data_IF_731520193255
#
_entry.id   IF_731520193255
#
_cell.length_a   1.000
_cell.length_b   1.000
_cell.length_c   1.000
_cell.angle_alpha   90.00
_cell.angle_beta   90.00
_cell.angle_gamma   90.00
#
_symmetry.space_group_name_H-M   'P 1'
#
loop_
_entity.id
_entity.type
_entity.pdbx_description
1 polymer ?
#
# COMPACT_ATOMS: atom_id res chain seq x y z
N UNK A 1 -8.91 -23.71 -9.19
CA UNK A 1 -10.43 -23.31 -9.13
C UNK A 1 -10.53 -22.18 -9.53
N UNK A 2 -12.01 -21.77 -9.96
CA UNK A 2 -11.93 -20.00 -10.28
C UNK A 2 -12.20 -19.03 -9.25
N UNK A 3 -11.25 -18.33 -8.55
CA UNK A 3 -11.65 -17.66 -7.36
C UNK A 3 -12.81 -16.21 -7.60
N UNK A 4 -13.05 -16.12 -6.51
CA UNK A 4 -14.07 -14.99 -6.74
C UNK A 4 -13.65 -13.59 -5.89
N UNK A 5 -13.40 -12.90 -6.68
CA UNK A 5 -12.64 -11.84 -5.64
C UNK A 5 -13.95 -10.13 -5.55
N UNK A 6 -13.54 -9.46 -4.42
CA UNK A 6 -14.09 -8.19 -4.04
C UNK A 6 -13.09 -7.44 -4.03
N UNK A 7 -12.84 -6.45 -5.11
CA UNK A 7 -11.79 -5.57 -5.63
C UNK A 7 -12.46 -4.39 -4.86
N UNK A 8 -11.63 -3.89 -4.54
CA UNK A 8 -11.79 -2.19 -3.22
C UNK A 8 -10.90 -1.64 -3.69
N UNK A 9 -11.36 -0.47 -4.91
CA UNK A 9 -10.52 0.76 -5.20
C UNK A 9 -10.29 0.63 -6.95
N UNK A 10 -11.33 -0.40 -7.52
CA UNK A 10 -11.05 -0.75 -8.83
C UNK A 10 -10.60 0.01 -10.17
N UNK A 11 -10.83 1.77 -9.91
CA UNK A 11 -10.58 2.39 -10.85
C UNK A 11 -9.23 3.18 -10.53
N UNK A 12 -8.41 2.79 -9.31
CA UNK A 12 -7.03 3.24 -9.18
C UNK A 12 -6.11 2.27 -10.34
N UNK A 13 -4.57 2.81 -10.20
CA UNK A 13 -3.74 1.78 -10.72
C UNK A 13 -3.98 0.47 -10.28
N UNK A 14 -3.53 0.08 -9.41
CA UNK A 14 -3.17 -1.56 -8.70
C UNK A 14 -4.73 -1.83 -9.15
N UNK A 15 -5.76 -1.21 -8.88
CA UNK A 15 -7.84 -1.59 -9.18
C UNK A 15 -7.39 -2.29 -10.60
N UNK A 16 -6.98 -1.53 -11.85
CA UNK A 16 -7.13 -1.39 -12.85
C UNK A 16 -6.21 -2.84 -13.47
N UNK A 17 -4.92 -2.75 -13.01
CA UNK A 17 -4.07 -3.63 -13.04
C UNK A 17 -4.65 -5.17 -12.64
N UNK A 18 -5.25 -5.05 -11.02
CA UNK A 18 -5.97 -6.33 -11.01
C UNK A 18 -6.75 -7.24 -11.53
N UNK A 19 -7.63 -5.96 -12.22
CA UNK A 19 -8.46 -6.81 -13.56
C UNK A 19 -7.70 -6.61 -14.51
N UNK A 20 -7.12 -6.63 -14.99
CA UNK A 20 -5.78 -7.36 -16.13
C UNK A 20 -5.69 -8.33 -15.73
N UNK A 21 -5.07 -8.95 -14.18
CA UNK A 21 -5.22 -9.96 -14.32
C UNK A 21 -6.14 -11.26 -14.02
N UNK A 22 -7.16 -10.94 -13.21
CA UNK A 22 -8.98 -11.12 -13.11
C UNK A 22 -8.86 -11.83 -14.52
N UNK A 23 -8.69 -10.99 -15.62
CA UNK A 23 -9.33 -11.22 -17.21
C UNK A 23 -8.25 -12.12 -17.39
N UNK A 24 -7.03 -12.72 -16.99
CA UNK A 24 -6.00 -13.00 -17.62
C UNK A 24 -6.46 -14.83 -17.32
N UNK A 25 -6.72 -14.76 -16.18
CA UNK A 25 -6.92 -15.65 -15.08
C UNK A 25 -8.36 -16.26 -15.16
N UNK A 26 -9.31 -15.58 -15.77
CA UNK A 26 -10.31 -16.10 -15.94
C UNK A 26 -11.38 -16.18 -14.14
N UNK A 27 -11.08 -15.11 -13.68
CA UNK A 27 -11.47 -14.91 -12.16
C UNK A 27 -13.13 -14.20 -12.34
N UNK A 28 -13.74 -14.69 -11.50
CA UNK A 28 -14.74 -13.90 -11.24
C UNK A 28 -15.10 -12.39 -10.18
N UNK A 29 -14.90 -11.47 -10.63
CA UNK A 29 -15.30 -10.23 -9.84
C UNK A 29 -16.52 -10.50 -9.48
N UNK A 30 -17.00 -10.11 -8.05
CA UNK A 30 -18.03 -10.07 -7.08
C UNK A 30 -18.62 -8.90 -7.28
N UNK A 31 -17.56 -7.75 -6.51
CA UNK A 31 -17.86 -7.06 -6.10
C UNK A 31 -16.56 -5.59 -6.74
N UNK A 32 -17.10 -4.59 -6.90
CA UNK A 32 -16.07 -3.43 -7.22
C UNK A 32 -16.49 -2.67 -6.54
N UNK A 33 -15.14 -1.96 -6.25
CA UNK A 33 -15.42 -0.24 -5.29
C UNK A 33 -14.93 0.87 -6.10
N UNK A 34 -15.13 2.09 -5.97
CA UNK A 34 -14.40 3.18 -6.37
C UNK A 34 -15.20 4.41 -5.67
N UNK A 35 -14.67 5.33 -5.54
CA UNK A 35 -14.84 6.71 -4.95
C UNK A 35 -16.16 7.36 -5.85
N UNK A 36 -15.62 8.10 -7.00
CA UNK A 36 -15.94 9.03 -7.63
C UNK A 36 -16.37 9.14 -9.37
N UNK A 37 -15.56 8.44 -10.08
CA UNK A 37 -15.11 7.64 -11.46
C UNK A 37 -16.23 6.85 -11.89
N UNK A 38 -17.25 7.44 -11.84
CA UNK A 38 -18.45 6.67 -12.48
C UNK A 38 -18.53 6.08 -14.17
N UNK A 39 -17.36 6.79 -15.07
CA UNK A 39 -17.05 6.10 -16.33
C UNK A 39 -16.61 4.96 -16.13
N UNK A 40 -15.51 4.95 -15.55
CA UNK A 40 -14.82 3.57 -15.25
C UNK A 40 -15.12 3.01 -14.69
N UNK A 41 -15.86 2.73 -13.76
CA UNK A 41 -16.46 1.70 -13.10
C UNK A 41 -17.45 1.07 -13.76
N UNK A 42 -18.50 2.11 -14.52
CA UNK A 42 -19.63 1.59 -15.56
C UNK A 42 -18.76 0.70 -16.48
N UNK A 43 -17.98 1.10 -17.20
CA UNK A 43 -17.31 -0.14 -18.24
C UNK A 43 -16.55 -1.24 -17.38
N UNK A 44 -16.26 -1.35 -16.25
CA UNK A 44 -15.79 -2.41 -15.22
C UNK A 44 -16.90 -3.37 -15.26
N UNK A 45 -18.27 -2.92 -14.96
CA UNK A 45 -19.22 -3.50 -14.67
C UNK A 45 -19.72 -4.12 -16.02
N UNK A 46 -20.11 -3.31 -17.07
CA UNK A 46 -20.44 -3.62 -18.31
C UNK A 46 -19.38 -5.84 -18.35
N UNK A 47 -17.98 -5.10 -18.11
CA UNK A 47 -17.03 -5.93 -18.54
C UNK A 47 -17.42 -7.37 -17.60
N UNK A 48 -17.21 -6.55 -16.15
CA UNK A 48 -17.21 -8.05 -15.35
C UNK A 48 -18.50 -8.73 -14.63
N UNK A 49 -19.51 -7.82 -14.85
CA UNK A 49 -20.64 -7.72 -14.42
C UNK A 49 -20.56 -8.33 -13.33
N UNK A 50 -20.13 -7.29 -12.27
CA UNK A 50 -20.04 -7.58 -10.68
C UNK A 50 -21.43 -7.77 -9.85
N UNK A 51 -21.68 -8.37 -8.84
CA UNK A 51 -23.21 -8.96 -8.46
C UNK A 51 -23.22 -7.50 -7.44
N UNK A 52 -22.43 -7.04 -6.80
CA UNK A 52 -22.65 -5.46 -6.18
C UNK A 52 -21.35 -4.38 -6.41
N UNK A 53 -21.97 -3.11 -6.29
CA UNK A 53 -20.65 -2.10 -6.30
C UNK A 53 -21.48 -1.13 -5.76
N UNK A 54 -19.76 -0.20 -4.94
CA UNK A 54 -19.90 0.77 -4.05
C UNK A 54 -19.22 1.71 -4.81
N UNK A 55 -20.24 2.74 -4.32
CA UNK A 55 -19.45 4.07 -4.81
C UNK A 55 -19.30 5.09 -3.11
N UNK A 56 -18.11 5.69 -3.00
CA UNK A 56 -18.16 6.33 -1.48
C UNK A 56 -18.60 7.74 -1.64
N UNK A 57 -18.76 8.17 -2.90
CA UNK A 57 -19.27 9.06 -3.28
C UNK A 57 -21.06 9.04 -3.58
N UNK A 58 -21.83 9.43 -2.82
CA UNK A 58 -23.10 9.47 -2.58
C UNK A 58 -23.77 10.14 -3.93
N UNK A 59 -22.98 11.03 -4.91
CA UNK A 59 -23.79 11.47 -6.16
C UNK A 59 -23.32 10.47 -7.29
N UNK A 60 -22.29 9.98 -7.26
CA UNK A 60 -21.83 9.06 -8.12
C UNK A 60 -22.46 8.28 -7.94
N UNK A 61 -22.98 7.47 -6.89
CA UNK A 61 -23.88 6.48 -6.50
C UNK A 61 -25.19 6.42 -7.24
N UNK A 62 -25.84 7.60 -6.78
CA UNK A 62 -27.31 7.89 -7.53
C UNK A 62 -26.82 7.90 -9.39
N UNK A 63 -25.67 9.11 -10.12
CA UNK A 63 -25.41 8.72 -11.48
C UNK A 63 -25.30 7.48 -11.61
N UNK A 64 -24.47 6.54 -11.16
CA UNK A 64 -24.12 5.11 -11.90
C UNK A 64 -25.49 4.51 -12.03
N UNK A 65 -26.09 4.47 -10.91
CA UNK A 65 -27.55 3.38 -10.70
C UNK A 65 -28.30 3.86 -11.97
N UNK A 66 -28.80 4.75 -12.48
CA UNK A 66 -29.18 5.65 -14.03
C UNK A 66 -28.31 4.98 -14.91
N UNK A 67 -27.02 5.34 -15.08
CA UNK A 67 -26.17 4.53 -16.47
C UNK A 67 -26.46 3.00 -16.16
N UNK A 68 -26.65 2.40 -15.28
CA UNK A 68 -26.12 0.54 -15.37
C UNK A 68 -27.99 0.00 -15.05
N UNK A 69 -28.93 1.00 -15.39
CA UNK A 69 -30.60 0.71 -15.32
C UNK A 69 -31.09 -0.78 -15.91
N UNK A 70 -29.93 -0.84 -17.05
CA UNK A 70 -30.00 -1.96 -18.00
C UNK A 70 -29.32 -3.19 -17.35
N UNK A 71 -28.44 -3.25 -16.34
CA UNK A 71 -28.05 -4.84 -15.55
C UNK A 71 -28.50 -4.94 -14.36
N UNK A 72 -28.26 -6.07 -13.67
CA UNK A 72 -28.45 -6.58 -12.41
C UNK A 72 -27.67 -6.16 -11.23
N UNK A 73 -26.83 -5.49 -11.73
CA UNK A 73 -25.33 -5.06 -10.51
C UNK A 73 -25.98 -4.20 -9.69
N UNK A 74 -26.19 -4.26 -8.28
CA UNK A 74 -26.52 -3.51 -7.08
C UNK A 74 -25.54 -2.19 -6.90
N UNK A 75 -26.20 -1.46 -6.58
CA UNK A 75 -25.15 -0.04 -6.40
C UNK A 75 -25.37 0.30 -5.26
N UNK A 76 -24.40 0.50 -3.96
CA UNK A 76 -24.56 0.80 -2.71
C UNK A 76 -23.40 2.23 -2.54
N UNK A 77 -23.28 2.81 -1.59
CA UNK A 77 -22.65 4.13 -1.71
C UNK A 77 -21.86 4.03 0.14
N UNK A 78 -20.70 4.92 0.25
CA UNK A 78 -20.67 5.30 1.61
C UNK A 78 -19.48 4.31 2.51
N UNK A 79 -19.11 4.62 3.32
CA UNK A 79 -18.44 3.46 4.50
C UNK A 79 -19.26 2.09 4.72
N UNK A 80 -20.54 2.31 4.76
CA UNK A 80 -21.33 0.68 5.17
C UNK A 80 -21.42 0.15 3.71
N UNK A 81 -21.60 0.89 2.46
CA UNK A 81 -21.16 0.19 1.37
C UNK A 81 -20.19 -0.53 1.03
N UNK A 82 -18.84 -0.08 1.13
CA UNK A 82 -17.85 -0.37 1.02
C UNK A 82 -17.13 -2.13 1.79
N UNK A 83 -18.02 -1.27 2.91
CA UNK A 83 -17.59 -2.89 3.79
C UNK A 83 -18.58 -4.10 3.43
N UNK A 84 -19.97 -3.73 3.39
CA UNK A 84 -20.90 -4.64 2.48
C UNK A 84 -20.39 -5.07 1.47
N UNK A 85 -19.32 -4.93 0.38
CA UNK A 85 -18.14 -5.20 -0.38
C UNK A 85 -17.05 -5.53 -0.02
N UNK A 86 -16.63 -5.17 1.30
CA UNK A 86 -15.54 -6.43 1.92
C UNK A 86 -15.87 -7.24 2.46
N UNK A 87 -17.58 -7.18 3.16
CA UNK A 87 -17.54 -9.16 3.29
C UNK A 87 -18.29 -9.50 2.83
N UNK A 88 -18.59 -9.41 1.46
CA UNK A 88 -19.85 -9.83 0.31
C UNK A 88 -19.39 -11.63 0.51
N UNK A 89 -21.01 -12.37 0.70
CA UNK A 89 -20.85 -13.85 0.66
C UNK A 89 -20.14 -14.55 -0.28
N UNK A 90 -20.32 -13.91 -1.76
CA UNK A 90 -20.18 -14.83 -2.92
C UNK A 90 -18.86 -14.39 -3.14
N UNK A 91 -17.75 -13.73 -2.41
CA UNK A 91 -16.36 -13.22 -2.51
C UNK A 91 -15.31 -14.07 -1.47
N UNK A 92 -14.47 -15.09 -2.11
CA UNK A 92 -13.34 -16.17 -1.07
C UNK A 92 -12.27 -14.49 -1.09
N UNK A 93 -11.91 -14.05 -1.48
CA UNK A 93 -10.69 -13.16 -1.62
C UNK A 93 -11.35 -11.77 -1.32
N UNK A 94 -10.84 -10.91 -0.63
CA UNK A 94 -10.44 -9.20 -0.81
C UNK A 94 -9.46 -8.64 -1.61
N UNK A 95 -9.15 -7.93 -2.03
CA UNK A 95 -7.96 -7.39 -2.62
C UNK A 95 -8.55 -5.99 -2.70
N UNK A 96 -7.95 -5.79 -1.51
CA UNK A 96 -8.06 -3.77 -1.16
C UNK A 96 -6.67 -3.29 -1.77
N UNK A 97 -7.54 -2.20 -2.77
CA UNK A 97 -6.58 -1.20 -3.25
C UNK A 97 -6.61 0.48 -3.05
N UNK A 98 -7.54 0.76 -2.26
CA UNK A 98 -7.97 1.69 -1.56
C UNK A 98 -6.81 2.71 -1.32
N UNK A 99 -6.58 3.64 -1.33
CA UNK A 99 -5.48 4.95 -1.08
C UNK A 99 -5.68 5.27 0.51
N UNK A 100 -5.20 5.20 1.44
CA UNK A 100 -5.22 5.86 2.78
C UNK A 100 -6.08 5.38 3.97
N UNK A 101 -6.39 5.61 5.00
CA UNK A 101 -6.88 5.33 5.99
C UNK A 101 -8.41 4.70 5.87
N UNK A 102 -8.70 4.82 5.07
CA UNK A 102 -10.33 4.22 4.71
C UNK A 102 -10.57 2.95 4.19
N UNK A 103 -8.81 2.15 3.94
CA UNK A 103 -8.96 0.97 3.57
C UNK A 103 -8.95 -0.20 5.21
N UNK A 104 -8.53 0.54 6.42
CA UNK A 104 -8.68 0.09 7.46
C UNK A 104 -9.74 -1.05 8.40
N UNK A 105 -10.81 -0.41 7.92
CA UNK A 105 -11.55 -0.79 8.59
C UNK A 105 -12.85 -1.80 7.79
N UNK A 106 -12.62 -1.91 6.74
CA UNK A 106 -13.19 -2.69 5.67
C UNK A 106 -12.27 -4.03 5.47
N UNK A 107 -10.51 -3.75 5.71
CA UNK A 107 -9.58 -4.84 6.08
C UNK A 107 -10.20 -6.09 7.05
N UNK A 108 -11.05 -5.15 8.51
CA UNK A 108 -10.72 -5.51 9.52
C UNK A 108 -12.02 -6.34 9.54
N UNK A 109 -13.11 -5.99 8.96
CA UNK A 109 -14.27 -6.37 9.01
C UNK A 109 -14.68 -8.03 7.65
N UNK A 110 -13.57 -7.53 6.94
CA UNK A 110 -13.34 -8.69 6.13
C UNK A 110 -12.62 -10.04 6.54
N UNK A 111 -11.90 -9.43 7.45
CA UNK A 111 -11.23 -10.88 8.45
C UNK A 111 -11.50 -11.41 8.85
N UNK A 112 -13.35 -10.55 10.12
CA UNK A 112 -14.25 -10.98 10.47
C UNK A 112 -14.87 -11.65 9.96
N UNK A 113 -15.41 -11.62 8.46
CA UNK A 113 -15.69 -12.55 7.12
C UNK A 113 -14.73 -13.41 7.06
N UNK A 114 -13.88 -13.91 7.59
CA UNK A 114 -12.59 -14.83 7.45
C UNK A 114 -12.32 -14.83 5.60
N UNK A 115 -12.32 -14.01 5.05
CA UNK A 115 -12.07 -13.54 3.24
C UNK A 115 -10.74 -13.52 3.64
N UNK A 116 -9.97 -14.68 2.57
CA UNK A 116 -8.16 -13.77 1.96
C UNK A 116 -7.99 -12.52 1.67
N UNK A 117 -7.22 -12.05 2.31
CA UNK A 117 -7.00 -10.27 2.46
C UNK A 117 -5.23 -10.64 1.20
N UNK A 118 -5.66 -10.00 -0.21
CA UNK A 118 -4.90 -9.56 -0.78
C UNK A 118 -4.31 -8.16 -0.59
N UNK A 119 -3.53 -7.51 -0.16
CA UNK A 119 -3.33 -6.30 1.00
C UNK A 119 -2.01 -5.32 -0.38
N UNK A 120 -2.97 -4.54 -1.03
CA UNK A 120 -2.21 -3.67 -1.58
C UNK A 120 -1.94 -2.26 -0.70
N UNK A 121 -3.08 -1.95 0.14
CA UNK A 121 -2.84 -0.54 1.01
C UNK A 121 -2.46 -0.74 1.88
N UNK A 122 -0.87 -0.39 1.76
CA UNK A 122 0.07 -0.44 2.87
C UNK A 122 -0.43 0.34 4.30
N UNK A 123 -0.97 1.54 4.19
CA UNK A 123 -1.77 2.36 5.29
C UNK A 123 -2.42 1.29 6.54
N UNK A 124 -3.55 0.86 6.43
CA UNK A 124 -4.19 -0.53 6.70
C UNK A 124 -3.07 -0.97 7.84
N UNK A 125 -1.97 -1.42 7.40
CA UNK A 125 -1.12 -2.75 8.17
C UNK A 125 0.09 -0.67 9.04
N UNK A 126 0.32 0.13 8.31
CA UNK A 126 1.16 1.20 8.88
C UNK A 126 0.34 1.94 9.95
N UNK A 127 -1.22 2.10 10.22
CA UNK A 127 -1.87 2.93 11.21
C UNK A 127 -2.79 1.31 12.25
N UNK A 128 -2.69 0.79 11.80
CA UNK A 128 -3.41 -0.68 12.32
C UNK A 128 -3.24 -1.83 12.33
N UNK A 129 -1.74 -1.46 11.92
CA UNK A 129 -1.25 -3.17 11.80
C UNK A 129 -1.35 -4.03 12.93
N UNK A 130 -1.58 -3.59 14.16
CA UNK A 130 -1.56 -4.84 15.38
C UNK A 130 -2.94 -5.11 15.68
N UNK A 131 -3.73 -4.18 15.48
CA UNK A 131 -5.12 -4.87 14.78
C UNK A 131 -5.66 -5.94 13.85
N UNK A 132 -5.06 -5.83 12.56
CA UNK A 132 -5.13 -5.96 11.73
C UNK A 132 -4.34 -7.93 11.49
N UNK A 133 -3.35 -7.90 12.37
CA UNK A 133 -2.67 -8.93 12.73
C UNK A 133 -2.90 -9.81 13.37
N UNK A 134 -3.45 -9.26 14.72
CA UNK A 134 -3.71 -9.91 15.49
C UNK A 134 -5.30 -11.11 14.96
N UNK A 135 -6.12 -10.02 14.65
CA UNK A 135 -7.28 -10.11 14.16
C UNK A 135 -7.25 -11.58 12.95
N UNK A 136 -6.30 -11.03 12.01
CA UNK A 136 -5.70 -12.31 10.69
C UNK A 136 -5.85 -13.93 11.83
N UNK A 137 -4.72 -13.48 12.70
CA UNK A 137 -4.04 -14.82 13.04
C UNK A 137 -5.36 -15.11 14.33
N UNK A 138 -6.48 -14.45 15.21
CA UNK A 138 -7.60 -15.00 15.44
C UNK A 138 -8.52 -15.94 14.46
N UNK A 139 -8.74 -15.70 13.62
CA UNK A 139 -9.59 -15.89 12.49
C UNK A 139 -9.00 -16.72 11.25
N UNK A 140 -7.64 -17.21 11.45
CA UNK A 140 -7.24 -18.06 10.69
C UNK A 140 -6.95 -17.94 9.32
N UNK A 141 -6.47 -16.04 9.10
CA UNK A 141 -7.66 -15.82 7.67
C UNK A 141 -5.22 -14.93 7.15
N UNK A 142 -5.34 -15.49 6.09
CA UNK A 142 -4.01 -15.34 5.57
C UNK A 142 -4.11 -13.71 4.93
N UNK A 143 -3.01 -13.07 4.99
CA UNK A 143 -2.46 -11.55 4.50
C UNK A 143 -1.57 -12.00 3.33
N UNK A 144 -2.18 -11.35 2.34
CA UNK A 144 -0.64 -11.51 1.22
C UNK A 144 -0.68 -10.70 0.61
N UNK A 145 0.37 -9.68 0.39
CA UNK A 145 1.09 -8.64 -0.20
C UNK A 145 1.12 -8.37 -1.78
N UNK A 146 0.64 -7.21 -1.78
CA UNK A 146 0.43 -7.27 -3.08
C UNK A 146 1.36 -6.00 -3.17
N UNK A 147 1.99 -5.20 -1.94
CA UNK A 147 3.45 -4.37 -2.30
C UNK A 147 4.36 -4.55 -3.05
N UNK A 148 5.08 -4.24 -4.08
CA UNK A 148 6.07 -5.34 -4.36
C UNK A 148 7.47 -5.57 -3.61
N UNK A 149 7.60 -5.29 -2.72
CA UNK A 149 8.74 -5.06 -1.71
C UNK A 149 8.36 -6.42 -1.13
N UNK A 150 6.93 -6.27 -0.19
CA UNK A 150 6.86 -7.17 0.57
C UNK A 150 6.27 -8.44 0.02
N UNK A 151 5.77 -8.56 -1.36
CA UNK A 151 5.29 -9.77 -2.35
C UNK A 151 6.83 -10.27 -2.68
N UNK A 152 7.98 -9.62 -3.18
CA UNK A 152 9.58 -9.74 -3.18
C UNK A 152 9.66 -10.87 -1.98
N UNK A 153 9.93 -10.04 -0.29
CA UNK A 153 9.94 -10.92 1.06
C UNK A 153 9.05 -11.71 0.75
N UNK A 154 7.93 -11.79 0.49
CA UNK A 154 7.04 -13.16 0.60
C UNK A 154 7.43 -14.42 -0.35
N UNK A 155 7.83 -13.57 -1.24
CA UNK A 155 8.31 -14.67 -2.17
C UNK A 155 9.78 -15.74 -2.19
N UNK A 156 10.42 -14.84 -1.12
CA UNK A 156 11.72 -15.22 -0.63
C UNK A 156 11.86 -15.97 0.02
N UNK A 157 10.81 -15.98 1.21
CA UNK A 157 10.40 -16.25 2.60
C UNK A 157 9.98 -18.25 2.23
N UNK A 158 9.42 -18.25 0.59
CA UNK A 158 8.72 -19.54 0.32
C UNK A 158 10.16 -20.85 0.21
N UNK A 159 11.25 -20.54 0.46
CA UNK A 159 12.98 -21.06 0.05
C UNK A 159 12.93 -21.65 1.47
N UNK A 160 12.50 -21.09 2.96
CA UNK A 160 12.73 -21.75 4.17
C UNK A 160 11.48 -22.10 4.84
N UNK A 161 11.41 -23.38 5.10
CA UNK A 161 10.67 -24.30 6.02
C UNK A 161 10.32 -23.39 7.44
N UNK A 162 10.91 -22.56 7.91
CA UNK A 162 11.14 -21.98 9.43
C UNK A 162 11.60 -20.71 9.51
N UNK A 163 10.47 -19.21 10.12
CA UNK A 163 10.89 -17.97 10.12
C UNK A 163 11.93 -18.26 10.65
N UNK A 164 12.57 -18.54 11.72
CA UNK A 164 14.04 -18.68 12.78
C UNK A 164 14.69 -18.57 12.03
N UNK A 165 14.75 -19.35 10.46
CA UNK A 165 16.17 -19.41 9.70
C UNK A 165 16.14 -18.19 9.40
N UNK A 166 15.46 -16.86 8.57
CA UNK A 166 15.46 -15.77 8.67
C UNK A 166 16.21 -14.96 9.92
N UNK A 167 17.55 -14.49 9.31
CA UNK A 167 17.93 -13.49 9.63
C UNK A 167 17.92 -11.54 9.76
N UNK A 168 17.70 -11.32 8.36
CA UNK A 168 17.13 -9.63 8.72
C UNK A 168 16.14 -9.88 7.38
N UNK A 169 15.43 -8.73 6.58
CA UNK A 169 14.70 -8.49 5.54
C UNK A 169 15.81 -7.41 5.05
N UNK A 170 15.84 -6.92 3.75
CA UNK A 170 16.56 -6.00 3.17
C UNK A 170 15.31 -5.60 2.16
N UNK A 171 15.18 -3.98 2.31
CA UNK A 171 14.01 -3.33 1.63
C UNK A 171 14.39 -2.54 0.38
N UNK A 172 14.35 -2.91 -0.70
CA UNK A 172 14.87 -2.09 -1.94
C UNK A 172 14.13 -0.99 -1.68
N UNK A 173 14.47 0.06 -2.08
CA UNK A 173 13.86 1.63 -2.36
C UNK A 173 14.63 1.79 -3.80
N UNK A 174 13.94 3.03 -5.01
CA UNK A 174 14.36 3.28 -6.24
C UNK A 174 15.51 4.68 -5.45
N UNK A 175 14.84 5.25 -4.63
CA UNK A 175 15.18 6.87 -3.89
C UNK A 175 15.03 7.86 -4.39
N UNK A 176 13.54 7.33 -5.15
CA UNK A 176 12.51 8.56 -5.67
C UNK A 176 13.52 9.37 -7.12
N UNK A 177 13.12 10.47 -7.00
CA UNK A 177 13.39 11.24 -8.05
C UNK A 177 14.36 11.99 -7.84
N UNK A 178 14.67 12.31 -6.42
CA UNK A 178 15.69 13.11 -5.53
C UNK A 178 16.88 12.67 -5.14
N UNK A 179 16.74 11.55 -5.93
CA UNK A 179 18.15 10.94 -5.20
C UNK A 179 19.75 11.09 -5.55
N UNK A 180 20.40 11.61 -4.20
CA UNK A 180 21.68 12.15 -4.57
C UNK A 180 21.56 13.85 -4.70
N UNK A 181 20.48 14.41 -4.37
CA UNK A 181 20.34 15.76 -3.81
C UNK A 181 20.36 16.00 -2.26
N UNK A 182 21.07 17.03 -2.31
CA UNK A 182 20.81 17.84 -0.95
C UNK A 182 19.98 18.70 -0.13
N UNK A 183 19.92 18.91 0.80
CA UNK A 183 18.45 19.68 1.23
C UNK A 183 18.51 20.82 0.74
N UNK A 184 19.26 21.46 0.62
CA UNK A 184 20.03 22.84 -0.45
C UNK A 184 18.93 23.01 -1.40
N UNK A 185 19.94 21.98 -2.36
CA UNK A 185 18.77 21.76 -3.53
C UNK A 185 17.17 21.63 -3.78
N UNK A 186 16.96 20.96 -2.72
CA UNK A 186 15.44 20.75 -2.29
C UNK A 186 14.55 21.73 -1.40
N UNK A 187 15.38 22.75 -1.78
CA UNK A 187 14.31 23.77 -0.79
C UNK A 187 13.18 24.55 -1.82
N UNK A 188 13.47 24.44 -2.97
CA UNK A 188 12.77 25.41 -4.59
C UNK A 188 12.16 24.07 -5.44
N UNK A 189 12.54 22.64 -4.87
CA UNK A 189 11.85 21.86 -5.70
C UNK A 189 10.35 21.87 -5.30
N UNK A 190 9.80 21.75 -6.75
CA UNK A 190 8.10 21.76 -7.20
C UNK A 190 7.15 20.39 -7.19
N UNK A 191 5.66 20.26 -7.06
CA UNK A 191 5.30 19.51 -7.31
C UNK A 191 5.33 18.78 -8.62
N UNK A 192 5.83 19.18 -9.55
CA UNK A 192 6.07 18.97 -11.12
C UNK A 192 7.61 18.18 -11.03
N UNK A 193 8.37 18.62 -10.13
CA UNK A 193 9.68 18.18 -10.34
C UNK A 193 9.53 16.77 -9.63
N UNK A 194 8.99 17.19 -8.55
CA UNK A 194 8.73 15.66 -7.55
C UNK A 194 8.05 14.88 -8.13
N UNK A 195 6.84 14.83 -8.98
CA UNK A 195 6.34 13.69 -9.64
C UNK A 195 7.22 13.27 -10.59
N UNK A 196 8.19 13.13 -11.21
CA UNK A 196 8.91 12.62 -12.17
C UNK A 196 9.46 11.14 -11.71
N UNK A 197 9.01 10.25 -11.17
CA UNK A 197 9.20 9.27 -10.80
C UNK A 197 10.09 8.27 -11.62
N UNK A 198 11.34 8.10 -11.85
CA UNK A 198 12.35 7.63 -12.79
C UNK A 198 11.73 6.25 -13.42
N UNK A 199 11.61 5.50 -12.90
CA UNK A 199 10.81 3.92 -12.94
C UNK A 199 9.42 3.67 -12.96
N UNK A 200 8.87 4.35 -11.65
CA UNK A 200 7.11 3.64 -12.21
C UNK A 200 6.55 5.11 -12.71
N UNK A 201 5.09 4.42 -12.90
CA UNK A 201 4.39 5.37 -13.23
C UNK A 201 2.70 5.62 -12.18
N UNK A 202 3.04 5.89 -11.30
CA UNK A 202 2.15 6.01 -9.93
C UNK A 202 1.36 6.83 -9.97
N UNK A 203 0.13 7.12 -8.99
CA UNK A 203 -0.20 8.42 -8.63
C UNK A 203 0.39 9.29 -8.05
N UNK A 204 0.00 10.29 -7.79
CA UNK A 204 0.39 11.80 -7.16
C UNK A 204 0.86 10.85 -6.08
N UNK A 205 -0.04 11.02 -4.87
CA UNK A 205 0.48 10.58 -3.26
C UNK A 205 1.24 9.81 -3.24
N UNK A 206 1.61 8.39 -4.11
CA UNK A 206 2.70 8.22 -3.81
C UNK A 206 3.84 7.79 -4.06
N UNK A 207 3.88 9.41 -5.39
CA UNK A 207 5.20 9.26 -6.02
C UNK A 207 5.63 10.66 -5.36
N UNK A 208 5.20 11.44 -4.73
CA UNK A 208 6.19 12.59 -3.39
C UNK A 208 6.09 11.32 -2.43
N UNK A 209 5.48 10.59 -1.76
CA UNK A 209 5.94 9.88 -1.04
C UNK A 209 7.33 8.96 -1.65
N UNK A 210 7.85 8.82 -2.38
CA UNK A 210 8.51 8.24 -3.28
C UNK A 210 9.54 9.28 -2.92
N UNK A 211 9.86 10.16 -3.69
CA UNK A 211 10.61 11.46 -3.64
C UNK A 211 10.77 11.54 -2.23
N UNK A 212 10.23 11.36 -1.47
CA UNK A 212 10.50 12.54 0.24
C UNK A 212 11.00 10.89 0.92
N UNK A 213 11.06 9.62 0.44
CA UNK A 213 11.51 8.34 1.30
C UNK A 213 10.45 7.88 2.49
N UNK A 214 9.04 8.69 2.43
CA UNK A 214 8.14 8.05 3.08
C UNK A 214 7.75 6.91 2.93
N UNK A 215 7.38 6.57 1.53
CA UNK A 215 6.84 5.18 0.89
C UNK A 215 7.84 4.08 1.73
N UNK A 216 9.31 4.45 1.46
CA UNK A 216 10.03 3.23 2.57
C UNK A 216 9.87 3.47 4.16
N UNK A 217 9.78 4.37 4.78
CA UNK A 217 9.49 5.07 6.25
C UNK A 217 7.70 3.99 6.32
N UNK A 218 6.83 3.86 5.42
CA UNK A 218 5.78 3.27 5.54
C UNK A 218 5.59 1.81 4.88
N UNK A 219 6.40 1.53 4.12
CA UNK A 219 6.85 0.29 3.82
C UNK A 219 7.52 -0.70 4.90
N UNK A 220 8.81 0.14 5.74
CA UNK A 220 9.42 -0.43 6.86
C UNK A 220 8.32 -0.99 8.06
N UNK A 221 7.26 -0.29 8.22
CA UNK A 221 6.66 -0.59 9.20
C UNK A 221 5.52 -1.48 8.72
N UNK A 222 5.12 -1.68 7.77
CA UNK A 222 4.34 -3.22 6.92
C UNK A 222 5.17 -3.49 7.01
N UNK A 223 6.34 -3.95 6.54
CA UNK A 223 7.57 -5.54 6.97
C UNK A 223 7.21 -5.73 8.45
N UNK A 224 7.84 -5.05 9.24
CA UNK A 224 7.49 -5.46 10.95
C UNK A 224 5.98 -6.16 11.07
N UNK A 225 4.82 -5.41 10.71
CA UNK A 225 3.96 -6.39 10.97
C UNK A 225 3.54 -7.63 10.03
N UNK A 226 3.88 -7.55 8.83
CA UNK A 226 3.38 -8.39 7.56
C UNK A 226 4.26 -9.91 8.00
N UNK A 227 5.18 -9.67 8.69
CA UNK A 227 6.86 -10.86 8.93
C UNK A 227 7.28 -10.81 10.03
N UNK A 228 6.04 -10.09 11.07
CA UNK A 228 6.73 -9.89 12.28
C UNK A 228 8.13 -10.07 12.60
N UNK A 229 8.82 -8.96 12.05
CA UNK A 229 10.35 -9.28 12.37
C UNK A 229 11.01 -7.74 13.12
N UNK A 230 11.56 -8.06 14.31
CA UNK A 230 12.15 -6.87 14.73
C UNK A 230 12.52 -5.79 14.03
N UNK A 231 12.93 -4.30 14.36
CA UNK A 231 12.98 -3.37 13.49
C UNK A 231 14.41 -3.52 13.03
N UNK A 232 15.46 -4.17 14.40
CA UNK A 232 16.58 -3.85 14.23
C UNK A 232 17.02 -4.77 12.63
N UNK A 233 16.01 -5.85 12.30
CA UNK A 233 16.59 -6.59 11.49
C UNK A 233 15.58 -6.58 10.15
N UNK A 234 15.77 -4.89 10.29
CA UNK A 234 15.11 -4.54 8.86
C UNK A 234 15.87 -3.37 8.04
N UNK A 235 16.25 -3.47 7.65
CA UNK A 235 17.64 -2.72 6.57
C UNK A 235 16.90 -2.16 5.25
N UNK A 236 17.61 -0.99 4.91
CA UNK A 236 17.08 -0.72 3.63
C UNK A 236 18.05 -0.33 2.79
N UNK A 237 17.91 -0.44 1.44
CA UNK A 237 19.01 -0.40 0.76
C UNK A 237 18.10 0.27 -0.71
N UNK A 238 19.22 1.46 -1.21
CA UNK A 238 18.68 1.88 -2.44
C UNK A 238 19.25 1.20 -3.90
N UNK A 239 18.34 0.70 -4.49
CA UNK A 239 18.41 0.53 -5.71
C UNK A 239 17.85 0.65 -6.73
N UNK A 240 18.90 1.95 -7.86
CA UNK A 240 17.85 2.59 -8.46
C UNK A 240 17.63 2.26 -9.83
N UNK A 241 17.71 1.03 -9.74
CA UNK A 241 17.19 0.15 -11.28
C UNK A 241 15.81 -0.59 -10.85
N UNK A 242 15.58 -0.51 -10.05
CA UNK A 242 14.06 -1.38 -9.20
C UNK A 242 13.84 -2.25 -9.98
N UNK A 243 14.95 -3.08 -9.91
CA UNK A 243 14.91 -4.97 -10.49
C UNK A 243 14.98 -6.31 -9.44
N UNK A 244 15.87 -5.77 -8.46
CA UNK A 244 15.73 -6.44 -7.12
C UNK A 244 14.97 -5.86 -5.92
N UNK A 245 13.45 -6.14 -6.33
CA UNK A 245 12.26 -5.57 -5.38
C UNK A 245 12.53 -5.81 -4.21
N UNK A 246 12.95 -6.64 -3.79
CA UNK A 246 13.08 -7.17 -1.95
C UNK A 246 14.28 -8.29 -1.96
N UNK A 247 14.87 -8.44 -0.39
CA UNK A 247 15.73 -9.84 -0.18
C UNK A 247 15.58 -9.99 1.49
N UNK A 248 15.91 -11.18 1.74
CA UNK A 248 15.95 -11.77 2.84
C UNK A 248 17.85 -12.61 2.82
N UNK A 249 18.64 -12.29 4.02
CA UNK A 249 19.79 -12.73 4.60
C UNK A 249 18.94 -14.24 5.40
N UNK A 250 19.78 -15.24 5.59
CA UNK A 250 19.58 -16.11 6.39
C UNK A 250 21.00 -16.26 7.61
N UNK A 251 20.37 -16.98 8.50
CA UNK A 251 21.47 -16.89 9.82
C UNK A 251 22.70 -17.66 9.21
N UNK A 252 22.56 -18.43 8.21
CA UNK A 252 23.80 -18.95 7.44
C UNK A 252 24.49 -18.08 6.46
N UNK A 253 24.06 -16.31 6.56
CA UNK A 253 24.13 -15.56 5.50
C UNK A 253 24.42 -15.55 4.00
N UNK A 254 23.40 -16.39 3.86
CA UNK A 254 22.84 -16.55 2.04
C UNK A 254 21.88 -15.23 1.85
N UNK A 255 21.79 -14.94 1.10
CA UNK A 255 20.72 -14.12 0.25
C UNK A 255 19.46 -14.81 -0.89
N UNK A 256 18.60 -14.29 -0.43
CA UNK A 256 17.53 -14.76 -1.83
C UNK A 256 16.37 -13.71 -1.90
N UNK A 257 16.53 -13.27 -3.09
CA UNK A 257 15.79 -12.04 -3.48
C UNK A 257 15.20 -12.23 -4.72
N UNK A 258 13.79 -11.95 -4.98
CA UNK A 258 13.17 -11.55 -6.04
C UNK A 258 13.40 -10.66 -7.26
N UNK A 259 13.61 -10.75 -8.16
CA UNK A 259 13.84 -10.17 -9.33
C UNK A 259 13.03 -9.87 -10.29
N UNK A 260 12.48 -8.92 -11.18
CA UNK A 260 11.17 -8.71 -11.82
C UNK A 260 11.55 -7.18 -12.65
N UNK A 261 10.52 -7.34 -13.71
CA UNK A 261 10.68 -6.24 -13.86
C UNK A 261 9.38 -5.21 -12.95
N UNK A 262 9.81 -3.83 -13.15
CA UNK A 262 8.80 -2.80 -12.45
C UNK A 262 7.23 -3.36 -12.84
N UNK A 263 6.78 -4.10 -12.39
CA UNK A 263 5.28 -4.19 -12.84
C UNK A 263 4.16 -4.83 -12.01
N UNK A 264 3.30 -3.95 -11.64
CA UNK A 264 2.33 -4.57 -10.58
C UNK A 264 1.82 -5.70 -10.97
N UNK A 265 1.35 -5.67 -11.88
CA UNK A 265 0.65 -6.87 -12.26
C UNK A 265 0.94 -8.14 -12.03
N UNK A 266 2.98 -8.64 -11.61
CA UNK A 266 3.53 -9.68 -10.84
C UNK A 266 2.63 -9.84 -9.69
N UNK A 267 3.29 -9.07 -8.64
CA UNK A 267 2.72 -9.26 -7.13
C UNK A 267 1.14 -8.88 -6.93
N UNK A 268 0.39 -8.70 -7.80
CA UNK A 268 -1.01 -8.98 -7.72
C UNK A 268 -1.40 -10.04 -8.03
N UNK A 269 -0.75 -10.86 -9.43
CA UNK A 269 -0.87 -12.21 -9.50
C UNK A 269 -0.30 -12.83 -8.71
N UNK A 270 0.78 -12.68 -7.98
CA UNK A 270 1.35 -13.70 -6.83
C UNK A 270 0.51 -14.18 -5.68
N UNK A 271 -0.24 -13.01 -5.51
CA UNK A 271 -1.05 -12.89 -4.11
C UNK A 271 -2.45 -13.35 -4.48
N UNK A 272 -3.21 -13.54 -5.84
CA UNK A 272 -4.25 -13.39 -6.04
C UNK A 272 -4.11 -15.37 -6.63
N UNK A 273 -2.84 -16.14 -7.16
CA UNK A 273 -2.87 -17.31 -7.45
C UNK A 273 -1.93 -17.97 -6.28
N UNK A 274 -1.87 -17.49 -5.41
CA UNK A 274 -0.41 -18.63 -3.94
C UNK A 274 -1.70 -19.31 -3.90
N UNK A 275 -0.49 -20.77 -3.79
CA UNK A 275 0.66 -21.06 -3.76
C UNK A 275 1.25 -21.02 -5.17
N UNK A 276 0.23 -21.13 -6.12
CA UNK A 276 0.58 -21.76 -7.35
C UNK A 276 1.40 -20.70 -8.17
N UNK A 277 2.11 -20.63 -9.27
CA UNK A 277 2.84 -20.10 -10.16
C UNK A 277 2.40 -20.31 -12.03
N UNK A 278 1.53 -19.14 -12.29
CA UNK A 278 1.03 -19.45 -13.33
C UNK A 278 1.62 -18.04 -14.79
N UNK A 279 1.13 -18.65 -15.75
CA UNK A 279 1.45 -17.65 -16.67
C UNK A 279 1.15 -16.35 -16.72
N UNK A 280 2.18 -15.33 -16.86
CA UNK A 280 1.65 -14.08 -16.40
C UNK A 280 1.93 -13.11 -17.68
N UNK A 281 1.04 -12.15 -17.53
CA UNK A 281 1.08 -10.76 -18.93
C UNK A 281 1.81 -9.32 -18.95
N UNK A 282 3.49 -10.04 -18.27
CA UNK A 282 4.04 -9.69 -17.58
C UNK A 282 5.35 -9.80 -18.79
N UNK A 283 6.74 -9.22 -19.45
CA UNK A 283 7.45 -9.74 -20.29
C UNK A 283 8.66 -10.41 -18.69
N UNK A 284 9.77 -11.38 -19.76
CA UNK A 284 10.90 -12.04 -18.87
C UNK A 284 11.47 -10.46 -18.51
N UNK A 285 12.13 -10.93 -17.33
CA UNK A 285 13.61 -9.92 -17.43
C UNK A 285 14.36 -10.29 -17.76
N UNK A 286 15.57 -9.65 -18.37
CA UNK A 286 16.73 -10.23 -19.32
C UNK A 286 18.06 -9.25 -18.31
N UNK A 287 18.32 -10.07 -17.56
CA UNK A 287 19.62 -9.34 -16.91
C UNK A 287 21.03 -8.99 -17.30
N UNK A 288 20.96 -9.37 -19.21
CA UNK A 288 21.69 -8.68 -19.68
C UNK A 288 21.77 -7.08 -20.33
N UNK A 289 20.76 -7.30 -20.19
CA UNK A 289 20.02 -5.82 -20.79
C UNK A 289 20.58 -4.85 -19.32
N UNK A 290 20.76 -5.18 -18.87
CA UNK A 290 20.66 -4.20 -17.19
C UNK A 290 22.33 -4.00 -17.02
N UNK A 291 22.68 -5.47 -17.48
CA UNK A 291 24.52 -5.47 -17.33
C UNK A 291 25.26 -5.43 -15.97
N UNK A 292 24.72 -4.27 -15.24
CA UNK A 292 24.67 -4.11 -13.59
C UNK A 292 23.75 -4.11 -12.75
N UNK A 293 24.06 -3.92 -11.63
CA UNK A 293 22.79 -3.19 -10.87
C UNK A 293 23.42 -2.66 -9.62
N UNK A 294 22.64 -1.56 -9.50
CA UNK A 294 23.59 -0.75 -8.41
C UNK A 294 23.02 -0.37 -7.06
N UNK A 295 23.54 -0.89 -5.65
CA UNK A 295 23.27 -0.60 -4.77
C UNK A 295 23.97 0.58 -3.65
N UNK A 296 23.49 1.38 -2.50
CA UNK A 296 23.40 2.54 -2.29
C UNK A 296 23.10 2.38 -0.88
N UNK A 297 23.62 3.17 0.25
CA UNK A 297 23.15 3.21 1.66
C UNK A 297 21.77 4.25 1.49
N UNK A 298 20.48 4.52 1.86
CA UNK A 298 19.81 5.52 2.09
C UNK A 298 20.90 6.83 2.69
N UNK A 299 20.37 7.66 2.33
CA UNK A 299 20.49 9.40 2.53
C UNK A 299 19.49 9.61 4.36
N UNK A 300 19.84 9.32 5.23
CA UNK A 300 18.80 9.61 6.47
C UNK A 300 18.73 11.07 7.02
N UNK A 301 19.73 12.35 6.31
CA UNK A 301 20.08 13.12 6.61
C UNK A 301 19.17 14.02 5.71
N UNK A 302 19.15 13.56 4.44
CA UNK A 302 18.26 14.63 3.44
C UNK A 302 17.10 13.93 3.74
N UNK A 303 16.39 12.68 3.86
CA UNK A 303 15.36 12.52 3.70
C UNK A 303 14.69 11.64 4.80
N UNK A 304 14.63 13.04 5.83
CA UNK A 304 14.18 12.34 6.95
C UNK A 304 13.18 11.68 7.31
N UNK A 305 11.36 11.74 6.41
CA UNK A 305 10.77 10.84 6.25
C UNK A 305 11.14 9.18 6.94
N UNK A 306 11.96 8.39 6.07
CA UNK A 306 12.40 7.54 7.01
C UNK A 306 12.61 7.24 8.85
N UNK A 307 12.96 8.44 8.94
CA UNK A 307 13.34 8.62 10.71
C UNK A 307 12.21 8.49 11.12
N UNK A 308 11.16 9.68 10.76
CA UNK A 308 9.69 9.84 11.23
C UNK A 308 9.08 8.17 10.86
N UNK A 309 9.13 7.36 10.16
CA UNK A 309 8.72 6.06 10.33
C UNK A 309 9.21 5.55 11.08
N UNK A 310 10.47 5.16 11.55
CA UNK A 310 11.47 4.05 12.13
C UNK A 310 10.80 4.88 13.67
N UNK A 311 11.02 5.77 14.09
CA UNK A 311 10.73 6.54 15.33
C UNK A 311 9.27 5.93 15.44
N UNK A 312 8.26 6.40 14.61
CA UNK A 312 7.03 6.12 14.99
C UNK A 312 6.40 4.96 15.55
N UNK A 313 7.24 3.85 14.65
CA UNK A 313 6.81 2.20 14.82
C UNK A 313 7.96 1.79 16.49
N UNK A 314 9.07 2.67 16.67
CA UNK A 314 10.05 2.25 18.08
C UNK A 314 8.74 2.60 19.25
N UNK A 315 7.95 3.69 18.95
CA UNK A 315 7.57 4.05 19.84
C UNK A 315 6.12 3.12 20.54
N UNK A 316 5.77 2.74 18.87
CA UNK A 316 4.69 1.70 18.92
C UNK A 316 3.22 2.62 19.05
N UNK A 317 1.97 2.44 19.78
CA UNK A 317 1.00 2.38 20.15
C UNK A 317 0.10 3.45 18.49
N UNK A 318 -0.41 4.39 19.06
CA UNK A 318 -0.94 5.51 18.06
C UNK A 318 0.22 6.52 17.16
N UNK A 319 1.16 6.20 17.02
CA UNK A 319 2.51 6.75 16.72
C UNK A 319 2.37 6.61 15.25
N UNK A 320 2.60 5.89 14.61
CA UNK A 320 2.76 5.06 13.00
C UNK A 320 1.09 5.54 12.69
N UNK A 321 0.07 5.48 13.19
CA UNK A 321 -1.54 6.24 12.73
C UNK A 321 -0.88 7.84 12.57
N UNK A 322 -0.57 8.53 13.13
CA UNK A 322 -0.28 10.09 13.27
C UNK A 322 0.96 10.41 12.27
N UNK A 323 1.95 9.29 12.46
CA UNK A 323 2.63 10.04 11.49
C UNK A 323 2.20 9.79 10.03
N UNK A 324 1.27 8.33 9.40
CA UNK A 324 0.43 8.27 8.18
C UNK A 324 -0.55 9.26 7.91
N UNK A 325 -1.19 9.82 9.20
CA UNK A 325 -1.89 10.93 8.86
C UNK A 325 -1.54 12.26 8.43
N UNK A 326 -0.38 12.67 9.44
CA UNK A 326 0.09 13.72 9.28
C UNK A 326 0.49 13.93 7.66
N UNK A 327 1.41 12.49 7.18
CA UNK A 327 1.69 12.65 6.12
C UNK A 327 0.75 12.46 4.83
N UNK A 328 -0.14 12.99 5.30
CA UNK A 328 -1.42 12.47 3.58
C UNK A 328 -1.91 13.86 3.70
N UNK A 329 -2.03 14.68 4.57
CA UNK A 329 -2.48 16.11 4.86
C UNK A 329 -0.92 17.00 4.12
N UNK A 330 0.07 16.72 4.76
CA UNK A 330 1.32 17.20 4.26
C UNK A 330 1.64 17.00 2.93
N UNK A 331 1.67 15.96 2.08
CA UNK A 331 1.04 15.94 0.69
C UNK A 331 0.43 16.44 -0.13
N UNK A 332 -0.57 16.67 0.23
CA UNK A 332 -2.29 17.21 -0.39
C UNK A 332 -1.85 18.64 -0.21
N UNK A 333 -1.32 19.12 0.88
CA UNK A 333 -0.30 20.69 1.18
C UNK A 333 0.33 21.10 -0.01
N UNK A 334 1.37 20.12 0.12
CA UNK A 334 2.48 20.06 -0.86
C UNK A 334 2.31 20.16 -2.33
N UNK A 335 1.21 19.09 -2.79
CA UNK A 335 0.74 19.12 -4.22
C UNK A 335 -0.16 20.12 -4.57
N UNK A 336 -0.85 21.12 -3.27
CA UNK A 336 -1.21 22.45 -3.72
C UNK A 336 -0.40 23.45 -3.52
N UNK A 337 0.83 23.77 -3.57
CA UNK A 337 1.83 24.71 -2.82
C UNK A 337 1.48 25.56 -2.05
N UNK A 338 1.03 24.97 -0.80
CA UNK A 338 0.67 25.69 0.45
C UNK A 338 1.54 25.64 1.10
N UNK A 339 2.96 24.00 0.87
CA UNK A 339 3.90 24.26 1.34
C UNK A 339 5.33 23.74 0.72
N UNK A 340 6.27 23.74 1.54
CA UNK A 340 7.58 23.25 0.63
C UNK A 340 8.13 21.88 0.77
N UNK A 341 8.47 21.19 -0.09
CA UNK A 341 9.06 19.83 -0.11
C UNK A 341 9.87 19.29 1.10
N UNK A 342 10.07 20.79 1.43
CA UNK A 342 10.54 20.38 2.81
C UNK A 342 10.28 20.29 4.34
N UNK A 343 9.21 20.79 4.16
CA UNK A 343 8.66 20.98 5.03
C UNK A 343 7.64 19.91 5.57
N UNK A 344 7.55 18.70 4.97
CA UNK A 344 6.71 17.56 4.52
C UNK A 344 7.19 16.65 5.71
N UNK A 345 8.74 16.66 5.98
CA UNK A 345 9.19 15.84 7.09
C UNK A 345 9.23 16.19 8.37
N UNK A 346 9.48 17.75 8.58
CA UNK A 346 8.98 18.68 9.78
C UNK A 346 7.78 18.06 10.07
N UNK A 347 6.86 18.54 9.54
CA UNK A 347 5.29 18.48 9.71
C UNK A 347 4.73 17.41 9.92
N UNK A 348 4.86 16.00 9.57
CA UNK A 348 5.15 14.82 9.44
C UNK A 348 5.38 14.02 10.63
N UNK A 349 7.36 14.64 11.39
CA UNK A 349 7.72 14.20 12.85
C UNK A 349 6.70 15.22 13.88
N UNK A 350 6.33 16.75 14.06
CA UNK A 350 5.67 17.16 14.55
C UNK A 350 4.57 17.12 14.94
N UNK A 351 3.57 16.29 14.27
CA UNK A 351 1.80 16.05 14.53
C UNK A 351 2.47 14.67 15.05
N UNK A 352 3.29 13.93 14.54
CA UNK A 352 4.25 11.98 14.91
C UNK A 352 3.86 12.56 16.29
N UNK A 353 4.75 13.18 16.92
CA UNK A 353 5.23 13.62 18.18
C UNK A 353 4.05 13.90 19.42
N UNK A 354 2.29 14.26 18.86
CA UNK A 354 1.80 15.02 19.37
C UNK A 354 0.77 13.50 19.83
N UNK A 355 1.34 12.66 19.28
CA UNK A 355 0.30 11.24 19.40
C UNK A 355 0.51 10.56 20.87
N UNK A 356 -0.48 10.20 21.62
CA UNK A 356 -0.62 9.16 22.22
C UNK A 356 -0.27 7.96 22.48
N UNK A 357 1.03 7.88 23.62
CA UNK A 357 1.43 6.16 24.05
C UNK A 357 0.47 5.42 24.52
N UNK A 358 -0.21 4.76 23.64
CA UNK A 358 -1.61 4.24 23.83
C UNK A 358 -1.29 2.33 23.74
N UNK A 359 -0.80 1.44 24.88
CA UNK A 359 -0.80 -0.15 24.34
C UNK A 359 -1.90 -0.87 24.23
N UNK A 360 -3.17 -0.64 24.31
CA UNK A 360 -3.93 -0.72 24.36
C UNK A 360 -5.12 -0.18 23.50
N UNK A 361 -5.45 0.20 22.10
CA UNK A 361 -6.12 0.86 21.09
C UNK A 361 -6.97 -0.07 20.28
N UNK A 362 -8.23 0.96 20.38
CA UNK A 362 -9.65 0.56 19.08
C UNK A 362 -8.94 0.76 17.87
N UNK A 363 -10.07 0.69 16.97
CA UNK A 363 -10.10 1.24 15.39
C UNK A 363 -10.46 2.80 15.79
N UNK A 364 -11.19 3.33 16.85
CA UNK A 364 -11.51 4.52 17.14
C UNK A 364 -10.49 5.25 17.51
N UNK A 365 -9.76 4.50 18.41
CA UNK A 365 -8.31 5.49 18.96
C UNK A 365 -7.21 5.31 17.56
N UNK A 366 -7.35 4.99 16.75
CA UNK A 366 -6.59 4.70 15.58
C UNK A 366 -7.62 6.12 14.43
N UNK A 367 -8.50 5.96 14.31
CA UNK A 367 -9.06 6.86 13.45
C UNK A 367 -8.92 8.65 14.15
N UNK A 368 -8.85 8.70 15.19
CA UNK A 368 -8.93 9.72 16.22
C UNK A 368 -7.75 10.29 16.07
N UNK A 369 -6.02 9.31 15.92
CA UNK A 369 -4.94 9.54 16.14
C UNK A 369 -4.54 10.35 14.82
N UNK A 370 -5.21 9.57 13.71
CA UNK A 370 -4.87 10.24 12.31
C UNK A 370 -5.64 11.42 12.08
N UNK A 371 -6.82 11.67 12.54
CA UNK A 371 -7.74 12.87 12.19
C UNK A 371 -6.63 14.54 13.15
N UNK A 372 -6.51 13.93 14.57
CA UNK A 372 -5.81 14.81 15.03
C UNK A 372 -4.43 15.42 14.56
N UNK A 373 -3.90 14.26 13.67
CA UNK A 373 -2.43 14.50 13.32
C UNK A 373 -2.37 15.26 12.06
N UNK A 374 -3.83 15.22 11.06
CA UNK A 374 -4.16 16.21 9.86
C UNK A 374 -4.50 17.50 10.56
N UNK A 375 -5.64 17.44 11.29
CA UNK A 375 -6.12 18.97 12.00
C UNK A 375 -4.76 19.86 12.32
N UNK A 376 -3.64 19.22 13.00
CA UNK A 376 -2.42 19.79 13.85
C UNK A 376 -1.91 20.21 12.35
N UNK A 377 -1.08 19.62 10.92
CA UNK A 377 -0.67 20.06 9.94
C UNK A 377 -1.31 21.01 9.28
N UNK A 378 -3.09 20.91 9.53
CA UNK A 378 -3.78 22.50 9.21
C UNK A 378 -3.49 23.47 9.99
N UNK A 379 -3.29 23.17 11.26
CA UNK A 379 -3.35 24.18 11.90
C UNK A 379 -1.77 25.13 11.76
N UNK A 380 -1.00 24.38 11.66
CA UNK A 380 0.63 25.07 11.44
C UNK A 380 0.45 25.89 10.09
N UNK A 381 -0.09 25.87 9.11
CA UNK A 381 -0.03 26.00 8.00
C UNK A 381 -1.35 27.27 7.53
N UNK A 382 -1.96 28.12 8.80
CA UNK A 382 -2.93 29.11 8.87
C UNK A 382 -2.17 30.08 9.15
#
# INVERSE_FOLDING_TARGET
>A
MTKNISLLGSTGSIGTQSLDVARLQGYNIKCLTANSRVDVIENQIREFKPELVCMMNEKAAKELKTKIADTDTKVVSGMNGLIECATYNGADTVLNSVVGMVGLQPTLEAIKAKKTIALANKETLVAGGHLVTNLAKENGVSILPVDSEHSAIFQAMQGSPKKEAIKKIILTASGGPFFGKTLKELENVTPADALKHPNWDMGAKITIDSATMMNKGLEFIEAKWLFDMPNEDIEIVVHRESVVHSAIVYQDNSMIAQLGVPDMRIPIQYALTYPERVPSPVGELSLADYGKLTFFEPDYETFKCINVCKDAIEKGGLYPAAANGANEESVKLFLNGKIKFTDIAYLNNEAMLKAESKSDFTLEDVLEADRKARDYVLECVK
#
